data_IF_112890647952
#
_entry.id   IF_112890647952
#
_cell.length_a   1.000
_cell.length_b   1.000
_cell.length_c   1.000
_cell.angle_alpha   90.00
_cell.angle_beta   90.00
_cell.angle_gamma   90.00
#
_symmetry.space_group_name_H-M   'P 1'
#
loop_
_entity.id
_entity.type
_entity.pdbx_description
1 polymer ?
#
# COMPACT_ATOMS: atom_id res chain seq x y z
N UNK A 1 3.80 3.05 -28.17
CA UNK A 1 3.17 2.47 -26.76
C UNK A 1 3.83 3.89 -26.28
N UNK A 2 2.66 4.02 -25.07
CA UNK A 2 3.25 5.33 -24.46
C UNK A 2 4.14 4.67 -23.24
N UNK A 3 5.04 5.79 -22.93
CA UNK A 3 5.77 5.84 -21.68
C UNK A 3 5.04 5.49 -20.32
N UNK A 4 5.05 4.94 -19.72
CA UNK A 4 4.27 4.36 -18.12
C UNK A 4 4.99 5.85 -17.72
N UNK A 5 5.91 5.97 -17.11
CA UNK A 5 5.94 7.05 -16.46
C UNK A 5 4.91 8.77 -17.20
N UNK A 6 5.29 8.78 -17.89
CA UNK A 6 4.19 9.87 -18.22
C UNK A 6 2.58 9.95 -18.51
N UNK A 7 2.28 8.62 -17.75
CA UNK A 7 0.78 8.38 -17.42
C UNK A 7 0.49 8.46 -16.23
N UNK A 8 -0.98 9.29 -16.40
CA UNK A 8 -1.70 9.48 -14.27
C UNK A 8 -2.32 8.71 -14.61
N UNK A 9 -3.07 7.53 -13.29
CA UNK A 9 -4.30 7.07 -13.28
C UNK A 9 -4.76 8.64 -12.58
N UNK A 10 -6.40 9.18 -12.80
CA UNK A 10 -7.22 9.95 -12.18
C UNK A 10 -8.03 8.99 -11.23
N UNK A 11 -8.65 9.86 -10.58
CA UNK A 11 -9.71 8.84 -9.15
C UNK A 11 -10.94 8.93 -9.56
N UNK A 12 -11.33 8.98 -10.71
CA UNK A 12 -12.18 8.13 -11.64
C UNK A 12 -11.40 6.96 -12.45
N UNK A 13 -10.47 6.28 -11.77
CA UNK A 13 -9.91 5.11 -12.62
C UNK A 13 -9.47 5.31 -13.89
N UNK A 14 -9.54 6.40 -15.19
CA UNK A 14 -9.41 6.83 -16.33
C UNK A 14 -7.68 7.43 -16.09
N UNK A 15 -7.35 6.80 -17.32
CA UNK A 15 -5.35 7.02 -17.81
C UNK A 15 -5.44 8.07 -18.31
N UNK A 16 -4.54 9.17 -17.86
CA UNK A 16 -4.50 10.50 -18.66
C UNK A 16 -2.70 10.58 -18.43
N UNK A 17 -2.38 11.13 -19.57
CA UNK A 17 -0.65 11.93 -19.71
C UNK A 17 -0.94 13.30 -19.09
N UNK A 18 0.32 13.05 -18.11
CA UNK A 18 0.78 14.00 -16.94
C UNK A 18 0.85 15.00 -17.47
N UNK A 19 1.27 15.71 -19.04
CA UNK A 19 1.20 16.79 -19.38
C UNK A 19 0.22 17.80 -20.00
N UNK A 20 -1.14 16.88 -19.72
CA UNK A 20 -2.61 17.13 -20.29
C UNK A 20 -3.01 16.68 -21.55
N UNK A 21 -1.89 16.46 -22.74
CA UNK A 21 -1.96 16.10 -23.64
C UNK A 21 -2.86 15.21 -23.86
N UNK A 22 -3.63 14.81 -25.59
CA UNK A 22 -3.72 13.37 -25.52
C UNK A 22 -2.80 12.61 -26.07
N UNK A 23 -3.05 11.39 -26.02
CA UNK A 23 -2.27 10.62 -25.78
C UNK A 23 -1.96 9.96 -27.80
N UNK A 24 -0.88 9.90 -28.42
CA UNK A 24 -0.70 9.66 -29.99
C UNK A 24 -1.19 7.91 -30.10
N UNK A 25 -2.38 7.90 -30.68
CA UNK A 25 -3.15 6.83 -31.05
C UNK A 25 -1.89 5.64 -31.70
N UNK A 26 -1.84 4.24 -30.91
CA UNK A 26 -0.36 3.54 -31.51
C UNK A 26 -1.54 2.37 -32.39
N UNK A 27 -0.98 2.12 -33.58
CA UNK A 27 -1.51 1.33 -34.63
C UNK A 27 -1.43 -0.08 -34.19
N UNK A 28 -0.38 -0.27 -33.43
CA UNK A 28 -0.17 -2.00 -32.83
C UNK A 28 -1.11 -2.51 -31.70
N UNK A 29 -1.70 -1.62 -31.11
CA UNK A 29 -3.40 -1.88 -30.44
C UNK A 29 -3.86 -2.78 -31.25
N UNK A 30 -4.35 -3.88 -30.89
CA UNK A 30 -5.40 -4.88 -31.28
C UNK A 30 -6.58 -5.02 -30.18
N UNK A 31 -7.56 -4.56 -30.62
CA UNK A 31 -9.19 -4.61 -29.49
C UNK A 31 -9.41 -6.26 -29.39
N UNK A 32 -9.71 -6.36 -28.84
CA UNK A 32 -10.31 -8.19 -28.44
C UNK A 32 -11.64 -7.69 -27.95
N UNK A 33 -12.50 -8.22 -29.00
CA UNK A 33 -14.05 -7.74 -28.60
C UNK A 33 -14.82 -8.58 -27.94
N UNK A 34 -15.44 -8.41 -26.82
CA UNK A 34 -16.42 -9.59 -25.98
C UNK A 34 -15.23 -10.04 -24.59
N UNK A 35 -13.98 -9.32 -24.77
CA UNK A 35 -13.27 -9.76 -23.71
C UNK A 35 -13.23 -8.25 -22.08
N UNK A 36 -12.99 -8.42 -21.08
CA UNK A 36 -13.02 -7.59 -20.03
C UNK A 36 -12.25 -7.94 -19.16
N UNK A 37 -10.74 -6.86 -19.33
CA UNK A 37 -9.68 -6.87 -18.74
C UNK A 37 -10.06 -7.18 -17.04
N UNK A 38 -9.74 -8.25 -16.85
CA UNK A 38 -9.72 -8.21 -15.05
C UNK A 38 -8.67 -7.93 -14.48
N UNK A 39 -9.34 -7.21 -12.51
CA UNK A 39 -8.37 -6.49 -11.87
C UNK A 39 -6.77 -7.70 -11.99
N UNK A 40 -6.05 -6.98 -12.17
CA UNK A 40 -4.39 -7.79 -11.79
C UNK A 40 -3.79 -7.50 -10.26
N UNK A 41 -5.04 -7.27 -9.58
CA UNK A 41 -5.04 -7.69 -8.22
C UNK A 41 -5.35 -9.19 -7.46
N UNK A 42 -4.33 -9.55 -6.68
CA UNK A 42 -4.87 -10.78 -6.22
C UNK A 42 -5.34 -10.15 -4.55
N UNK A 43 -6.53 -10.77 -4.83
CA UNK A 43 -6.76 -10.10 -2.93
C UNK A 43 -6.66 -10.94 -1.73
N UNK A 44 -6.00 -12.45 -2.23
CA UNK A 44 -5.67 -13.15 -1.00
C UNK A 44 -4.32 -12.50 -0.86
N UNK A 45 -3.18 -11.97 -1.65
CA UNK A 45 -2.60 -11.67 -1.19
C UNK A 45 -1.92 -10.43 -0.55
N UNK A 46 -3.02 -9.79 -1.10
CA UNK A 46 -3.33 -8.16 -0.19
C UNK A 46 -3.82 -8.13 1.15
N UNK A 47 -4.81 -9.36 0.99
CA UNK A 47 -5.04 -9.45 2.68
C UNK A 47 -3.91 -10.38 3.89
N UNK A 48 -3.34 -11.35 2.90
CA UNK A 48 -2.24 -11.18 4.05
C UNK A 48 -0.87 -10.21 4.32
N UNK A 49 -0.91 -8.78 3.18
CA UNK A 49 -0.04 -7.78 3.71
C UNK A 49 -0.78 -7.54 4.81
N UNK A 50 -2.04 -6.83 4.95
CA UNK A 50 -2.67 -6.51 5.72
C UNK A 50 -2.76 -6.97 7.12
N UNK A 51 -2.61 -8.20 7.08
CA UNK A 51 -2.64 -9.30 8.60
C UNK A 51 -1.06 -8.82 8.81
N UNK A 52 -0.28 -8.97 7.86
CA UNK A 52 1.26 -8.87 8.47
C UNK A 52 1.58 -7.25 9.25
N UNK A 53 1.00 -6.40 7.89
CA UNK A 53 0.89 -4.80 8.89
C UNK A 53 0.29 -4.86 10.07
N UNK A 54 -0.99 -5.30 10.29
CA UNK A 54 -1.63 -5.43 11.53
C UNK A 54 -0.55 -5.95 12.97
N UNK A 55 0.13 -7.09 12.49
CA UNK A 55 1.06 -7.73 13.04
C UNK A 55 1.80 -7.18 13.98
N UNK A 56 2.46 -6.40 12.98
CA UNK A 56 3.97 -5.73 13.01
C UNK A 56 3.23 -4.46 13.86
N UNK A 57 2.07 -3.99 13.69
CA UNK A 57 1.51 -2.92 14.76
C UNK A 57 1.23 -3.39 16.03
N UNK A 58 0.92 -4.92 15.88
CA UNK A 58 0.91 -5.37 17.76
C UNK A 58 2.18 -5.51 17.89
N UNK A 59 3.11 -6.07 17.75
CA UNK A 59 4.09 -5.98 18.46
C UNK A 59 5.05 -5.07 18.88
N UNK A 60 4.87 -3.79 17.70
CA UNK A 60 5.12 -2.48 17.90
C UNK A 60 4.86 -1.48 19.35
N UNK A 61 3.20 -2.01 20.07
CA UNK A 61 2.40 -1.37 20.90
C UNK A 61 2.40 -2.50 22.16
N UNK A 62 2.91 -3.51 21.98
CA UNK A 62 3.68 -4.78 22.92
C UNK A 62 4.55 -3.85 23.72
N UNK A 63 5.54 -4.05 22.82
CA UNK A 63 6.97 -3.37 23.07
C UNK A 63 6.51 -2.30 23.89
N UNK A 64 6.02 -1.10 23.48
CA UNK A 64 5.72 -0.01 24.06
C UNK A 64 5.19 -0.09 25.68
N UNK A 65 3.99 -1.12 25.67
CA UNK A 65 3.81 -1.13 27.06
C UNK A 65 4.50 -2.11 28.27
N UNK A 66 6.25 -2.90 27.55
CA UNK A 66 6.48 -3.37 28.01
C UNK A 66 7.91 -2.30 28.59
N UNK A 67 8.10 -1.34 28.12
CA UNK A 67 9.08 -0.54 27.99
C UNK A 67 8.83 0.35 29.60
N UNK A 68 7.20 0.76 29.60
CA UNK A 68 6.59 1.76 30.47
C UNK A 68 6.11 0.56 31.45
N UNK A 69 5.67 -0.85 31.67
CA UNK A 69 6.23 -1.32 32.54
C UNK A 69 7.58 -1.75 33.35
N UNK A 70 8.61 -1.96 32.70
CA UNK A 70 9.68 -1.77 33.07
C UNK A 70 10.50 -0.34 33.44
N UNK A 71 10.14 0.69 32.95
CA UNK A 71 10.74 2.18 33.48
C UNK A 71 9.90 2.31 35.06
N UNK A 72 8.67 1.63 34.89
CA UNK A 72 7.95 2.06 36.70
C UNK A 72 8.39 1.08 37.81
N UNK A 73 9.00 -0.25 37.31
CA UNK A 73 9.50 -1.10 38.44
C UNK A 73 10.82 -0.81 37.92
N UNK A 74 11.47 -0.36 37.75
CA UNK A 74 12.67 0.41 37.92
C UNK A 74 12.77 2.02 38.91
N UNK A 75 11.38 2.58 38.56
CA UNK A 75 11.34 3.92 39.60
C UNK A 75 10.77 3.37 40.87
N UNK A 76 10.26 2.06 41.05
CA UNK A 76 9.75 1.62 42.20
C UNK A 76 10.88 1.03 42.99
N UNK A 77 11.94 0.19 42.64
CA UNK A 77 13.48 0.10 43.05
C UNK A 77 13.91 1.04 43.67
N UNK A 78 14.20 2.02 42.75
CA UNK A 78 14.84 3.18 43.27
C UNK A 78 14.42 3.97 44.29
N UNK A 79 13.39 3.77 44.72
CA UNK A 79 12.12 4.17 45.88
C UNK A 79 12.30 3.72 47.55
N UNK A 80 12.95 1.95 46.89
CA UNK A 80 12.71 1.05 48.15
C UNK A 80 14.20 1.52 48.53
N UNK A 81 14.87 2.02 48.27
CA UNK A 81 16.67 2.19 48.74
C UNK A 81 16.59 3.60 49.49
#
# INVERSE_FOLDING_TARGET
>A
KPDYADLKKGVDGLVRRRDGQEQVPDASLRLQSGFLETSNVNAVDELTNIMALARQFEVNVKMMKMIEENSTALAQVLRAQ
#
